data_IF_163740336692
#
_entry.id   IF_163740336692
#
_cell.length_a   1.000
_cell.length_b   1.000
_cell.length_c   1.000
_cell.angle_alpha   90.00
_cell.angle_beta   90.00
_cell.angle_gamma   90.00
#
_symmetry.space_group_name_H-M   'P 1'
#
loop_
_entity.id
_entity.type
_entity.pdbx_description
1 polymer ?
#
# COMPACT_ATOMS: atom_id res chain seq x y z
N UNK A 1 -5.07 -5.25 31.69
CA UNK A 1 -4.44 -5.33 30.82
C UNK A 1 -5.16 -5.88 29.38
N UNK A 2 -5.16 -4.57 28.27
CA UNK A 2 -5.74 -5.54 26.35
C UNK A 2 -4.83 -6.89 26.46
N UNK A 3 -5.82 -7.73 25.82
CA UNK A 3 -5.51 -9.15 25.07
C UNK A 3 -4.62 -8.52 23.93
N UNK A 4 -3.18 -8.84 24.04
CA UNK A 4 -3.04 -8.46 22.45
C UNK A 4 -3.66 -9.35 21.44
N UNK A 5 -3.44 -8.85 19.95
CA UNK A 5 -3.48 -10.06 18.95
C UNK A 5 -2.72 -11.43 18.21
N UNK A 6 -1.76 -11.45 19.14
CA UNK A 6 -1.11 -12.73 19.18
C UNK A 6 -1.74 -13.48 18.82
N UNK A 7 -1.47 -14.83 17.81
CA UNK A 7 -2.18 -15.91 17.24
C UNK A 7 -3.82 -15.77 16.95
N UNK A 8 -3.90 -14.49 16.53
CA UNK A 8 -5.58 -14.18 16.57
C UNK A 8 -5.60 -14.49 14.73
N UNK A 9 -4.69 -14.38 14.16
CA UNK A 9 -4.56 -13.86 12.55
C UNK A 9 -3.83 -14.66 11.96
N UNK A 10 -4.09 -14.94 10.55
CA UNK A 10 -2.64 -15.75 10.14
C UNK A 10 -3.01 -14.98 8.43
N UNK A 11 -1.71 -14.98 7.65
CA UNK A 11 -1.45 -14.31 6.52
C UNK A 11 -1.69 -15.97 5.21
N UNK A 12 -2.78 -16.32 4.68
CA UNK A 12 -3.38 -16.84 3.84
C UNK A 12 -2.27 -16.72 2.43
N UNK A 13 -2.27 -16.22 2.07
CA UNK A 13 -1.77 -15.82 0.78
C UNK A 13 -1.24 -14.61 0.50
N UNK A 14 0.02 -14.56 -0.57
CA UNK A 14 0.72 -13.28 -1.06
C UNK A 14 0.68 -13.07 -2.25
N UNK A 15 0.93 -12.11 -3.22
CA UNK A 15 1.15 -12.07 -4.17
C UNK A 15 1.88 -10.05 -4.28
N UNK A 16 2.56 -10.05 -5.68
CA UNK A 16 3.09 -9.27 -5.54
C UNK A 16 3.62 -8.48 -7.32
N UNK A 17 3.64 -7.76 -7.87
CA UNK A 17 3.33 -7.83 -9.60
C UNK A 17 5.22 -7.26 -9.20
N UNK A 18 5.86 -7.57 -10.34
CA UNK A 18 7.42 -7.73 -10.61
C UNK A 18 7.26 -5.99 -10.82
N UNK A 19 8.28 -5.66 -9.38
CA UNK A 19 8.99 -4.24 -9.42
C UNK A 19 10.00 -3.75 -10.78
N UNK A 20 10.13 -2.42 -10.93
CA UNK A 20 10.51 -2.05 -12.21
C UNK A 20 9.67 -0.97 -12.76
N UNK A 21 10.20 -0.38 -13.75
CA UNK A 21 9.49 0.54 -14.80
C UNK A 21 8.67 -0.11 -15.61
N UNK A 22 7.26 -0.78 -15.64
CA UNK A 22 6.24 -1.26 -16.18
C UNK A 22 5.40 -0.01 -16.92
N UNK A 23 6.28 0.83 -17.93
CA UNK A 23 5.56 1.72 -18.91
C UNK A 23 4.40 0.30 -19.76
N UNK A 24 4.51 -0.61 -20.06
CA UNK A 24 3.83 -1.77 -20.90
C UNK A 24 2.45 -1.82 -19.50
N UNK A 25 2.41 -1.40 -18.76
CA UNK A 25 1.18 -1.78 -17.14
C UNK A 25 0.72 -0.80 -17.07
N UNK A 26 -0.79 -0.44 -16.90
CA UNK A 26 -1.42 0.70 -16.10
C UNK A 26 -1.53 -0.04 -14.47
N UNK A 27 -1.90 1.07 -13.32
CA UNK A 27 -2.25 0.26 -11.95
C UNK A 27 -3.18 -0.24 -12.38
N UNK A 28 -4.05 -0.85 -12.44
CA UNK A 28 -5.19 -1.75 -12.59
C UNK A 28 -4.49 -2.79 -12.66
N UNK A 29 -3.34 -3.09 -13.93
CA UNK A 29 -3.15 -4.20 -14.31
C UNK A 29 -2.39 -4.74 -13.03
N UNK A 30 -1.53 -3.93 -12.65
CA UNK A 30 -0.51 -4.04 -11.70
C UNK A 30 -1.12 -4.95 -10.38
N UNK A 31 -2.54 -4.20 -9.75
CA UNK A 31 -3.30 -4.62 -8.69
C UNK A 31 -3.77 -5.38 -9.42
N UNK A 32 -4.33 -5.90 -10.67
CA UNK A 32 -4.49 -7.39 -10.66
C UNK A 32 -3.64 -8.18 -10.89
N UNK A 33 -2.87 -8.30 -10.88
CA UNK A 33 -1.21 -9.06 -11.33
C UNK A 33 -1.14 -9.54 -9.63
N UNK A 34 -1.16 -9.00 -9.20
CA UNK A 34 -0.68 -9.27 -7.71
C UNK A 34 -2.14 -10.11 -6.93
N UNK A 35 -3.47 -9.60 -6.70
CA UNK A 35 -4.45 -9.67 -6.62
C UNK A 35 -4.54 -11.10 -6.99
N UNK A 36 -4.42 -11.79 -8.33
CA UNK A 36 -4.71 -12.91 -8.86
C UNK A 36 -3.58 -14.00 -8.21
N UNK A 37 -2.11 -13.53 -8.08
CA UNK A 37 -1.50 -14.60 -7.57
C UNK A 37 -1.77 -14.75 -5.94
N UNK A 38 -1.94 -13.34 -5.18
CA UNK A 38 -2.44 -13.86 -3.74
C UNK A 38 -3.40 -14.64 -3.52
N UNK A 39 -4.76 -14.54 -4.20
CA UNK A 39 -5.73 -15.90 -4.68
C UNK A 39 -5.49 -17.50 -4.76
N UNK A 40 -4.18 -16.98 -5.63
CA UNK A 40 -3.80 -18.13 -6.06
C UNK A 40 -3.01 -18.80 -5.21
N UNK A 41 -2.28 -18.36 -4.18
CA UNK A 41 -1.64 -18.54 -2.95
C UNK A 41 -2.65 -19.54 -2.06
N UNK A 42 -3.41 -18.07 -1.45
CA UNK A 42 -4.56 -18.73 -0.45
C UNK A 42 -5.55 -19.78 -1.06
N UNK A 43 -5.91 -19.74 -1.88
CA UNK A 43 -6.38 -20.84 -2.85
C UNK A 43 -7.53 -20.67 -2.38
N UNK A 44 -8.26 -19.66 -2.56
CA UNK A 44 -9.55 -19.17 -2.16
C UNK A 44 -10.06 -18.40 -3.49
N UNK A 45 -11.54 -17.93 -3.49
CA UNK A 45 -12.40 -17.17 -4.20
C UNK A 45 -12.34 -16.07 -3.99
N UNK A 46 -12.49 -15.11 -4.87
CA UNK A 46 -12.43 -13.56 -4.46
C UNK A 46 -14.07 -13.35 -3.49
N UNK A 47 -14.94 -14.08 -3.66
CA UNK A 47 -16.05 -13.51 -2.69
C UNK A 47 -15.95 -14.35 -1.13
N UNK A 48 -15.05 -15.21 -1.01
CA UNK A 48 -14.63 -15.32 0.01
C UNK A 48 -13.87 -14.15 1.00
N UNK A 49 -13.48 -13.22 0.59
CA UNK A 49 -13.27 -11.80 0.86
C UNK A 49 -14.77 -10.68 1.50
N UNK A 50 -14.23 -10.84 2.89
CA UNK A 50 -15.41 -9.81 3.88
C UNK A 50 -15.02 -8.41 3.63
N UNK A 51 -13.49 -7.97 3.73
CA UNK A 51 -13.38 -6.65 3.50
C UNK A 51 -12.11 -6.19 2.91
N UNK A 52 -11.83 -5.13 2.44
CA UNK A 52 -10.38 -5.09 1.79
C UNK A 52 -9.71 -3.82 2.46
N UNK A 53 -8.46 -3.24 2.89
CA UNK A 53 -7.75 -2.00 2.70
C UNK A 53 -6.97 -1.63 1.83
N UNK A 54 -6.79 -0.31 1.10
CA UNK A 54 -6.39 -0.31 -0.15
C UNK A 54 -5.29 1.08 0.18
N UNK A 55 -4.32 0.70 0.18
CA UNK A 55 -3.09 1.44 0.23
C UNK A 55 -2.44 2.21 -0.75
N UNK A 56 -2.58 3.90 -0.86
CA UNK A 56 -1.91 4.56 -2.17
C UNK A 56 -1.49 6.05 -1.34
N UNK A 57 -0.60 6.10 -1.49
CA UNK A 57 0.07 7.45 -1.08
C UNK A 57 0.13 8.93 -1.80
N UNK A 58 0.83 8.62 -3.26
CA UNK A 58 1.45 9.50 -4.04
C UNK A 58 0.19 9.75 -5.28
N UNK A 59 -0.06 8.19 -5.52
CA UNK A 59 -0.17 8.27 -6.99
C UNK A 59 -2.07 8.62 -7.08
N UNK A 60 -2.76 9.41 -7.25
CA UNK A 60 -3.83 9.77 -7.01
C UNK A 60 -4.45 10.16 -8.34
N UNK A 61 -3.47 10.58 -8.80
CA UNK A 61 -4.16 10.53 -10.57
C UNK A 61 -3.84 9.19 -11.79
N UNK A 62 -3.25 8.42 -11.30
CA UNK A 62 -3.67 6.97 -12.04
C UNK A 62 -4.27 5.98 -10.80
N UNK A 63 -3.88 5.85 -9.83
CA UNK A 63 -4.69 4.86 -9.12
C UNK A 63 -6.16 5.46 -8.66
N UNK A 64 -5.92 6.77 -8.13
CA UNK A 64 -7.11 7.40 -7.48
C UNK A 64 -7.16 7.94 -6.08
N UNK A 65 -8.29 8.94 -6.12
CA UNK A 65 -7.96 9.11 -4.69
C UNK A 65 -8.82 8.25 -3.86
N UNK A 66 -9.46 7.78 -3.90
CA UNK A 66 -10.83 7.13 -2.98
C UNK A 66 -10.38 4.94 -2.70
N UNK A 67 -11.64 4.22 -2.33
CA UNK A 67 -11.42 2.89 -2.49
C UNK A 67 -11.60 2.43 -3.54
N UNK A 68 -12.54 3.19 -4.33
CA UNK A 68 -13.29 3.05 -5.63
C UNK A 68 -12.73 2.27 -6.44
N UNK A 69 -11.78 2.72 -6.84
CA UNK A 69 -10.50 1.75 -7.91
C UNK A 69 -10.60 0.90 -7.87
N UNK A 70 -10.03 0.41 -6.43
CA UNK A 70 -9.67 -0.81 -6.07
C UNK A 70 -11.03 -1.99 -6.08
N UNK A 71 -12.51 -1.32 -5.40
CA UNK A 71 -13.40 -2.03 -6.19
C UNK A 71 -14.20 -2.82 -7.88
N UNK A 72 -13.94 -1.65 -8.08
CA UNK A 72 -13.87 -1.63 -10.30
C UNK A 72 -12.83 -2.29 -10.68
N UNK A 73 -11.49 -2.12 -10.42
CA UNK A 73 -10.05 -2.95 -10.88
C UNK A 73 -10.41 -4.80 -10.72
N UNK A 74 -10.92 -5.31 -9.75
CA UNK A 74 -10.87 -6.06 -8.72
C UNK A 74 -12.44 -7.04 -9.07
N UNK A 75 -12.88 -5.98 -9.48
CA UNK A 75 -14.57 -6.81 -9.39
C UNK A 75 -14.90 -6.67 -8.56
N UNK A 76 -14.74 -6.65 -7.09
CA UNK A 76 -14.75 -7.08 -5.77
C UNK A 76 -16.49 -7.02 -5.43
N UNK A 77 -17.09 -8.30 -4.76
CA UNK A 77 -18.33 -8.48 -4.71
C UNK A 77 -18.55 -7.20 -3.64
N UNK A 78 -19.96 -6.77 -3.09
CA UNK A 78 -20.34 -5.98 -2.63
C UNK A 78 -19.59 -6.19 -0.94
N UNK A 79 -18.18 -5.17 -0.82
CA UNK A 79 -17.93 -5.46 0.32
C UNK A 79 -17.06 -4.16 0.76
N UNK A 80 -17.32 -3.82 2.35
CA UNK A 80 -16.41 -2.55 2.67
C UNK A 80 -14.56 -2.57 2.19
N UNK A 81 -14.70 -1.28 1.20
CA UNK A 81 -13.01 -1.05 1.16
C UNK A 81 -12.98 0.34 1.53
N UNK A 82 -11.77 0.13 2.27
CA UNK A 82 -10.96 1.55 3.11
C UNK A 82 -10.04 1.73 2.39
N UNK A 83 -9.81 2.95 1.99
CA UNK A 83 -8.43 3.76 1.50
C UNK A 83 -7.39 4.02 2.81
N UNK A 84 -6.49 3.71 2.76
CA UNK A 84 -5.33 4.34 3.57
C UNK A 84 -3.98 5.02 3.32
N UNK A 85 -3.40 5.84 3.84
CA UNK A 85 -2.25 6.10 3.88
C UNK A 85 -1.06 6.34 4.78
N UNK A 86 -0.37 6.28 4.82
CA UNK A 86 0.89 6.74 5.82
C UNK A 86 2.01 6.98 5.00
N UNK A 87 2.15 7.94 3.95
CA UNK A 87 3.47 7.83 3.13
C UNK A 87 4.26 6.34 3.47
N UNK A 88 5.56 6.58 3.40
CA UNK A 88 6.21 5.15 3.18
C UNK A 88 5.80 3.83 3.90
N UNK A 89 5.12 4.32 4.84
CA UNK A 89 4.59 2.88 5.81
C UNK A 89 2.70 2.76 5.15
N UNK A 90 2.14 3.42 3.96
CA UNK A 90 1.09 2.91 3.79
C UNK A 90 0.43 1.71 3.53
N UNK A 91 1.41 0.61 2.91
CA UNK A 91 1.10 -0.67 2.52
C UNK A 91 0.69 -1.21 4.18
N UNK A 92 2.00 -0.86 5.11
CA UNK A 92 1.81 -1.19 6.79
C UNK A 92 0.65 -0.96 7.14
N UNK A 93 0.19 0.33 6.74
CA UNK A 93 -1.29 0.75 7.42
C UNK A 93 -2.37 -0.29 6.70
N UNK A 94 -2.46 -0.67 5.46
CA UNK A 94 -3.45 -1.74 4.82
C UNK A 94 -3.67 -3.08 5.50
N UNK A 95 -1.78 -3.15 5.40
CA UNK A 95 -2.30 -5.00 6.30
C UNK A 95 -2.66 -4.69 7.96
N UNK A 96 -2.05 -3.33 8.08
CA UNK A 96 -2.19 -3.37 10.04
C UNK A 96 -4.31 -3.16 10.33
N UNK A 97 -4.96 -2.64 9.20
CA UNK A 97 -6.03 -2.10 9.19
C UNK A 97 -7.09 -3.70 8.69
N UNK A 98 -6.47 -4.31 7.97
CA UNK A 98 -6.97 -6.07 7.73
C UNK A 98 -6.82 -6.99 9.16
N UNK A 99 -5.35 -6.93 9.49
CA UNK A 99 -5.67 -7.46 10.70
C UNK A 99 -5.98 -7.00 11.99
N UNK A 100 -6.58 -6.21 12.39
CA UNK A 100 -7.12 -5.76 13.48
C UNK A 100 -8.89 -5.65 13.14
N UNK A 101 -9.26 -6.13 11.79
CA UNK A 101 -10.73 -6.10 11.59
C UNK A 101 -10.93 -7.82 11.56
N UNK A 102 -9.56 -8.49 11.16
CA UNK A 102 -10.23 -9.72 11.79
C UNK A 102 -10.01 -10.30 13.05
N UNK A 103 -8.81 -9.69 13.63
CA UNK A 103 -8.32 -10.11 15.24
C UNK A 103 -10.18 -9.51 15.70
N UNK A 104 -10.54 -8.54 15.90
CA UNK A 104 -11.97 -8.06 16.27
C UNK A 104 -12.84 -8.80 16.17
N UNK A 105 -12.92 -9.89 14.87
CA UNK A 105 -14.14 -10.49 14.76
C UNK A 105 -15.02 -9.71 13.24
N UNK A 106 -14.50 -8.60 12.76
CA UNK A 106 -14.98 -7.91 12.23
C UNK A 106 -15.67 -8.69 10.97
N UNK A 107 -14.60 -9.58 10.38
CA UNK A 107 -14.55 -10.38 9.07
C UNK A 107 -13.44 -11.62 9.68
N UNK A 108 -13.80 -12.11 8.55
CA UNK A 108 -13.42 -13.62 8.56
C UNK A 108 -11.84 -13.33 7.78
N UNK A 109 -12.51 -12.79 6.33
CA UNK A 109 -10.74 -12.72 5.31
C UNK A 109 -11.03 -11.93 4.84
N UNK A 110 -9.99 -11.24 5.06
CA UNK A 110 -9.60 -9.29 4.51
C UNK A 110 -8.26 -9.35 3.68
N UNK A 111 -8.41 -8.55 2.57
CA UNK A 111 -7.77 -8.57 1.99
C UNK A 111 -6.99 -6.71 2.32
N UNK A 112 -5.35 -6.61 1.99
CA UNK A 112 -4.73 -6.10 1.99
C UNK A 112 -3.98 -5.74 0.72
N UNK A 113 -3.82 -4.03 0.20
CA UNK A 113 -3.64 -4.48 -0.81
C UNK A 113 -2.87 -2.68 -0.92
N UNK A 114 -1.76 -2.43 -1.92
CA UNK A 114 -1.28 -1.06 -2.38
C UNK A 114 -0.70 -1.30 -3.99
N UNK A 115 -0.82 0.23 -4.17
CA UNK A 115 -0.14 0.26 -5.63
C UNK A 115 0.70 1.69 -5.66
N UNK A 116 1.64 1.90 -6.62
CA UNK A 116 2.06 3.19 -6.84
C UNK A 116 2.63 2.63 -8.36
N UNK A 117 2.42 3.75 -8.67
CA UNK A 117 3.35 4.12 -10.55
C UNK A 117 4.08 5.51 -10.17
N UNK A 118 5.02 5.74 -9.75
CA UNK A 118 5.46 6.86 -9.06
C UNK A 118 5.67 7.57 -10.37
N UNK A 119 6.35 7.15 -11.84
CA UNK A 119 7.23 7.73 -12.61
C UNK A 119 6.32 8.08 -13.67
N UNK A 120 5.16 7.59 -13.67
CA UNK A 120 3.75 7.87 -14.46
C UNK A 120 3.30 9.42 -14.01
N UNK A 121 3.57 9.60 -12.79
CA UNK A 121 2.63 11.15 -12.43
C UNK A 121 3.65 11.67 -12.91
N UNK A 122 5.05 12.29 -13.86
CA UNK A 122 5.62 12.90 -14.39
C UNK A 122 6.61 13.66 -13.34
N UNK A 123 7.46 13.04 -12.69
CA UNK A 123 7.75 13.33 -11.34
C UNK A 123 9.02 12.49 -11.30
N UNK A 124 10.08 12.75 -11.43
CA UNK A 124 11.21 12.07 -11.90
C UNK A 124 11.46 11.10 -10.86
N UNK A 125 10.53 10.63 -9.64
CA UNK A 125 10.66 10.30 -8.39
C UNK A 125 9.71 11.09 -7.33
N UNK A 126 10.56 11.16 -6.13
CA UNK A 126 8.86 10.83 -4.89
C UNK A 126 9.17 12.59 -4.82
N UNK A 127 8.14 13.31 -5.18
CA UNK A 127 8.22 14.87 -4.92
C UNK A 127 9.33 15.49 -3.92
N UNK A 128 9.53 16.72 -4.08
CA UNK A 128 10.71 17.51 -3.08
C UNK A 128 9.72 18.03 -2.09
N UNK A 129 8.29 18.24 -2.01
CA UNK A 129 7.32 19.15 -0.69
C UNK A 129 6.39 18.67 -1.25
N UNK A 130 6.01 17.48 -0.07
CA UNK A 130 4.52 16.92 0.54
C UNK A 130 4.37 17.56 1.76
N UNK A 131 3.61 18.23 2.10
CA UNK A 131 3.21 18.54 3.70
C UNK A 131 3.18 17.68 4.55
N UNK A 132 3.50 17.67 5.89
CA UNK A 132 3.62 16.45 6.63
C UNK A 132 4.48 15.41 6.40
N UNK A 133 5.81 15.90 5.80
CA UNK A 133 6.82 15.10 5.41
C UNK A 133 8.32 15.71 6.01
N UNK A 134 8.34 16.17 5.94
CA UNK A 134 9.64 17.51 6.14
C UNK A 134 9.26 18.29 6.71
N UNK A 135 10.18 19.34 7.66
CA UNK A 135 10.06 20.37 8.17
C UNK A 135 10.52 21.27 7.30
N UNK A 136 9.67 22.20 6.32
CA UNK A 136 10.05 23.31 5.72
C UNK A 136 10.89 24.37 5.73
N UNK A 137 11.34 24.93 7.55
CA UNK A 137 12.08 25.94 8.15
C UNK A 137 13.20 25.06 7.74
N UNK A 138 13.45 23.92 8.46
CA UNK A 138 14.89 23.04 8.55
C UNK A 138 15.71 22.75 7.24
N UNK A 139 14.43 22.17 6.87
CA UNK A 139 14.68 21.14 5.63
C UNK A 139 14.08 21.72 4.36
N UNK A 140 14.43 22.29 3.43
CA UNK A 140 14.11 23.01 2.55
C UNK A 140 14.54 22.70 0.98
N UNK A 141 13.53 22.12 0.20
CA UNK A 141 13.99 21.17 -1.09
C UNK A 141 14.51 19.80 -0.60
N UNK A 142 14.22 19.30 0.63
CA UNK A 142 14.90 18.01 0.95
C UNK A 142 13.55 16.80 0.64
N UNK A 143 14.15 15.82 -0.14
CA UNK A 143 13.49 14.31 -0.38
C UNK A 143 13.87 13.72 -0.13
N UNK A 144 13.76 12.20 0.33
CA UNK A 144 14.13 11.31 1.30
C UNK A 144 15.32 10.60 0.64
N UNK A 145 15.65 10.12 -0.40
CA UNK A 145 17.22 10.02 -0.92
C UNK A 145 17.82 10.94 -0.61
N UNK A 146 17.64 12.24 -0.70
CA UNK A 146 18.55 13.53 -0.01
C UNK A 146 18.86 13.12 1.44
N UNK A 147 17.96 12.60 2.46
CA UNK A 147 17.92 12.38 3.89
C UNK A 147 18.95 11.01 4.19
N UNK A 148 19.00 10.07 3.52
CA UNK A 148 19.82 9.13 3.35
C UNK A 148 20.82 9.00 3.07
N UNK A 149 21.45 9.68 2.30
CA UNK A 149 22.53 9.98 1.11
C UNK A 149 23.54 10.64 3.14
N UNK A 150 22.92 12.02 3.36
CA UNK A 150 23.58 12.47 4.91
C UNK A 150 23.60 11.82 5.65
N UNK A 151 22.73 10.76 5.83
CA UNK A 151 23.21 9.24 6.69
C UNK A 151 24.10 8.91 7.00
N UNK A 152 23.99 8.39 5.34
CA UNK A 152 24.88 7.47 4.39
C UNK A 152 26.63 8.31 4.44
N UNK A 153 26.84 9.73 4.03
CA UNK A 153 27.94 10.49 4.21
C UNK A 153 27.99 10.40 5.81
N UNK A 154 27.42 10.92 6.66
CA UNK A 154 28.34 10.93 7.72
C UNK A 154 28.48 9.95 8.98
N UNK A 155 28.04 8.47 8.21
CA UNK A 155 28.30 7.38 8.56
C UNK A 155 29.98 6.85 8.00
N UNK A 156 30.30 7.43 6.90
CA UNK A 156 31.44 6.71 5.58
C UNK A 156 32.47 8.12 6.73
N UNK A 157 32.28 8.91 7.06
CA UNK A 157 33.01 9.88 7.94
C UNK A 157 34.03 9.75 9.29
N UNK A 158 32.95 8.23 10.29
CA UNK A 158 33.30 8.07 10.85
C UNK A 158 34.64 6.77 10.89
#
# INVERSE_FOLDING_TARGET
MAEGIKDKVAIIGMGCSKFGERWDARPEDLITEAFEEALNDAKIEKESIDAAWFGVFYDEQNVGKSAYPLSQYLRLPNIPVTRVENLCATGTEALRGAVYAVAAGACDIALAVGCEKLKDTGFAGLPERTKGTFEDLYQPGFTPPGAFAQLGAAYAHK
#
